data_IF_819446824515
#
_entry.id   IF_819446824515
#
_cell.length_a   1.000
_cell.length_b   1.000
_cell.length_c   1.000
_cell.angle_alpha   90.00
_cell.angle_beta   90.00
_cell.angle_gamma   90.00
#
_symmetry.space_group_name_H-M   'P 1'
#
loop_
_entity.id
_entity.type
_entity.pdbx_description
1 polymer ?
#
# COMPACT_ATOMS: atom_id res chain seq x y z
N UNK A 1 33.84 -31.29 -27.87
CA UNK A 1 32.27 -31.08 -26.83
C UNK A 1 32.47 -31.06 -25.16
N UNK A 2 32.01 -30.10 -24.99
CA UNK A 2 32.32 -29.83 -23.55
C UNK A 2 32.12 -30.81 -22.48
N UNK A 3 32.46 -31.46 -21.51
CA UNK A 3 31.88 -32.44 -20.68
C UNK A 3 30.68 -31.66 -19.60
N UNK A 4 29.44 -32.13 -19.28
CA UNK A 4 28.60 -31.61 -18.68
C UNK A 4 27.61 -32.56 -18.09
N UNK A 5 27.93 -32.29 -16.67
CA UNK A 5 27.09 -33.24 -15.86
C UNK A 5 25.85 -32.27 -14.68
N UNK A 6 25.06 -33.08 -14.52
CA UNK A 6 23.98 -32.14 -13.60
C UNK A 6 24.48 -32.37 -12.66
N UNK A 7 24.02 -31.27 -11.66
CA UNK A 7 24.36 -31.59 -9.83
C UNK A 7 23.41 -32.95 -9.58
N UNK A 8 22.53 -33.25 -9.63
CA UNK A 8 21.82 -34.62 -9.07
C UNK A 8 23.14 -35.36 -9.41
N UNK A 9 23.30 -35.84 -10.62
CA UNK A 9 24.36 -37.47 -11.43
C UNK A 9 25.68 -36.82 -10.86
N UNK A 10 26.24 -35.94 -10.45
CA UNK A 10 27.77 -35.57 -9.99
C UNK A 10 27.18 -36.08 -8.56
N UNK A 11 26.48 -35.81 -7.50
CA UNK A 11 26.18 -36.34 -6.29
C UNK A 11 26.21 -37.90 -6.11
N UNK A 12 25.80 -38.20 -6.90
CA UNK A 12 25.41 -39.70 -7.21
C UNK A 12 26.65 -40.80 -7.50
N UNK A 13 27.59 -40.18 -8.00
CA UNK A 13 28.68 -40.35 -8.78
C UNK A 13 29.95 -40.71 -7.92
N UNK A 14 31.35 -41.54 -7.56
CA UNK A 14 32.19 -41.63 -7.05
C UNK A 14 33.07 -40.64 -7.32
N UNK A 15 33.86 -39.91 -6.97
CA UNK A 15 34.67 -38.53 -7.28
C UNK A 15 35.86 -38.94 -8.39
N UNK A 16 36.35 -40.26 -8.24
CA UNK A 16 36.84 -40.97 -9.21
C UNK A 16 35.99 -40.89 -11.04
N UNK A 17 35.02 -41.14 -10.92
CA UNK A 17 33.77 -41.62 -12.25
C UNK A 17 33.79 -39.97 -12.59
N UNK A 18 33.62 -39.18 -11.67
CA UNK A 18 33.01 -37.58 -11.77
C UNK A 18 34.71 -36.68 -12.64
N UNK A 19 35.63 -37.13 -12.25
CA UNK A 19 36.96 -36.66 -12.38
C UNK A 19 37.33 -37.44 -14.14
N UNK A 20 36.83 -38.18 -14.14
CA UNK A 20 36.84 -39.13 -15.48
C UNK A 20 35.68 -38.54 -16.95
N UNK A 21 34.30 -38.51 -16.46
CA UNK A 21 33.39 -37.62 -17.15
C UNK A 21 33.89 -36.41 -16.97
N UNK A 22 34.78 -35.33 -15.98
CA UNK A 22 34.57 -34.18 -16.54
C UNK A 22 36.07 -34.01 -17.16
N UNK A 23 36.91 -34.64 -17.01
CA UNK A 23 38.01 -35.38 -17.94
C UNK A 23 39.10 -34.08 -17.17
N UNK A 24 38.98 -33.72 -15.64
CA UNK A 24 39.76 -33.11 -14.78
C UNK A 24 40.77 -33.85 -13.96
N UNK A 25 41.82 -33.05 -13.88
CA UNK A 25 43.19 -33.76 -13.09
C UNK A 25 43.21 -33.68 -11.63
N UNK A 26 42.98 -34.40 -10.75
CA UNK A 26 42.38 -34.34 -9.84
C UNK A 26 43.80 -33.51 -8.44
N UNK A 27 45.20 -33.57 -9.14
CA UNK A 27 46.22 -33.23 -8.25
C UNK A 27 46.56 -31.62 -9.17
N UNK A 28 46.39 -31.29 -10.75
CA UNK A 28 46.92 -30.17 -11.33
C UNK A 28 45.33 -29.54 -11.67
N UNK A 29 44.30 -29.88 -11.14
CA UNK A 29 42.98 -29.39 -12.02
C UNK A 29 42.97 -29.36 -13.43
N UNK A 30 42.05 -28.12 -14.32
CA UNK A 30 42.34 -28.31 -15.77
C UNK A 30 43.21 -27.40 -16.07
N UNK A 31 43.47 -27.17 -17.44
CA UNK A 31 44.86 -26.65 -18.42
C UNK A 31 43.71 -24.92 -18.63
N UNK A 32 44.90 -24.00 -18.47
CA UNK A 32 44.33 -22.45 -18.69
C UNK A 32 43.16 -22.79 -20.20
N UNK A 33 43.83 -23.37 -21.11
CA UNK A 33 43.45 -23.37 -22.60
C UNK A 33 41.69 -24.38 -21.96
N UNK A 34 41.33 -24.96 -21.23
CA UNK A 34 40.43 -26.10 -21.02
C UNK A 34 39.65 -25.24 -20.24
N UNK A 35 40.19 -24.46 -19.34
CA UNK A 35 39.23 -23.30 -18.82
C UNK A 35 38.63 -22.21 -19.25
N UNK A 36 39.16 -21.37 -20.73
CA UNK A 36 39.04 -20.34 -21.24
C UNK A 36 37.77 -21.07 -22.27
N UNK A 37 38.48 -22.68 -23.16
CA UNK A 37 37.20 -23.81 -23.61
C UNK A 37 35.72 -23.16 -22.54
N UNK A 38 35.37 -24.01 -21.54
CA UNK A 38 34.59 -24.10 -20.97
C UNK A 38 33.85 -22.92 -20.82
N UNK A 39 34.27 -21.86 -20.33
CA UNK A 39 33.97 -20.53 -19.59
C UNK A 39 33.52 -19.69 -20.95
N UNK A 40 33.68 -19.84 -22.20
CA UNK A 40 33.25 -19.77 -23.89
C UNK A 40 32.24 -20.53 -24.24
N UNK A 41 32.06 -21.37 -23.85
CA UNK A 41 30.57 -22.33 -23.52
C UNK A 41 29.44 -22.40 -22.08
N UNK A 42 29.96 -22.15 -21.18
CA UNK A 42 28.78 -22.18 -19.94
C UNK A 42 28.67 -20.49 -19.60
N UNK A 43 29.60 -19.69 -20.00
CA UNK A 43 29.71 -18.43 -19.15
C UNK A 43 30.26 -18.67 -17.87
N UNK A 44 30.32 -17.32 -17.01
CA UNK A 44 30.98 -16.85 -15.89
C UNK A 44 30.02 -18.18 -14.71
N UNK A 45 30.51 -18.04 -13.72
CA UNK A 45 29.92 -18.73 -12.69
C UNK A 45 29.69 -17.59 -11.82
N UNK A 46 28.85 -16.69 -12.62
CA UNK A 46 28.15 -15.14 -11.26
C UNK A 46 26.65 -15.73 -11.62
N UNK A 47 26.27 -15.50 -10.17
CA UNK A 47 24.45 -15.84 -9.79
C UNK A 47 24.14 -14.13 -10.68
N UNK A 48 22.95 -14.48 -11.09
CA UNK A 48 22.39 -13.80 -12.08
C UNK A 48 21.56 -12.56 -10.83
N UNK A 49 22.13 -11.57 -10.24
CA UNK A 49 21.64 -10.98 -9.10
C UNK A 49 20.69 -9.83 -10.03
N UNK A 50 19.49 -10.22 -9.87
CA UNK A 50 18.42 -9.37 -10.51
C UNK A 50 18.90 -8.45 -9.92
N UNK A 51 18.49 -6.75 -10.80
CA UNK A 51 18.90 -5.74 -10.26
C UNK A 51 17.61 -5.93 -8.83
N UNK A 52 18.18 -5.31 -7.69
CA UNK A 52 17.69 -5.38 -6.66
C UNK A 52 15.99 -4.26 -6.78
N UNK A 53 15.18 -4.78 -6.86
CA UNK A 53 13.98 -3.80 -6.83
C UNK A 53 14.03 -2.69 -5.58
N UNK A 54 14.31 -1.17 -6.37
CA UNK A 54 14.56 -0.25 -5.58
C UNK A 54 13.59 -0.50 -4.31
N UNK A 55 13.85 0.42 -2.82
CA UNK A 55 13.23 0.11 -1.55
C UNK A 55 12.15 0.56 -1.87
N UNK A 56 12.10 1.95 -2.27
CA UNK A 56 10.61 2.19 -2.71
C UNK A 56 9.67 1.38 -3.36
N UNK A 57 9.86 0.48 -4.24
CA UNK A 57 9.33 -0.15 -5.53
C UNK A 57 8.28 -1.43 -4.07
N UNK A 58 9.10 -2.17 -3.45
CA UNK A 58 8.95 -2.60 -1.94
C UNK A 58 8.30 -2.17 -1.08
N UNK A 59 7.90 -0.74 -1.01
CA UNK A 59 7.17 -0.25 -0.01
C UNK A 59 5.63 0.40 -0.71
N UNK A 60 5.97 0.73 -2.18
CA UNK A 60 4.61 0.63 -3.17
C UNK A 60 3.83 -0.50 -3.37
N UNK A 61 4.54 -2.06 -3.48
CA UNK A 61 4.21 -3.05 -3.38
C UNK A 61 3.16 -3.36 -2.38
N UNK A 62 3.35 -3.30 -1.02
CA UNK A 62 2.41 -3.44 -0.03
C UNK A 62 1.23 -2.34 0.30
N UNK A 63 1.09 -1.97 -0.43
CA UNK A 63 -0.33 -0.78 -0.77
C UNK A 63 -1.09 -1.95 -1.58
N UNK A 64 -0.66 -3.17 -1.78
CA UNK A 64 -2.01 -4.11 -3.18
C UNK A 64 -2.12 -4.72 -1.77
N UNK A 65 -1.68 -4.82 -0.65
CA UNK A 65 -2.27 -5.62 0.55
C UNK A 65 -3.69 -5.25 0.86
N UNK A 66 -4.75 -6.49 0.62
CA UNK A 66 -6.12 -5.40 1.24
C UNK A 66 -6.19 -5.22 2.64
N UNK A 67 -5.38 -6.02 3.43
CA UNK A 67 -5.32 -5.22 4.93
C UNK A 67 -4.45 -3.84 4.79
N UNK A 68 -3.64 -3.44 4.51
CA UNK A 68 -3.46 -2.01 4.04
C UNK A 68 -4.57 -1.14 3.32
N UNK A 69 -5.37 -1.54 2.45
CA UNK A 69 -5.97 -0.94 1.81
C UNK A 69 -7.07 -0.68 2.57
N UNK A 70 -7.46 -1.48 2.90
CA UNK A 70 -8.86 -1.20 4.24
C UNK A 70 -8.52 -0.42 5.42
N UNK A 71 -7.22 -0.68 6.00
CA UNK A 71 -6.95 0.30 7.11
C UNK A 71 -6.92 1.96 6.63
N UNK A 72 -6.21 1.88 5.49
CA UNK A 72 -6.26 3.37 4.52
C UNK A 72 -7.85 3.56 4.19
N UNK A 73 -8.74 3.14 4.00
CA UNK A 73 -10.03 3.35 3.28
C UNK A 73 -10.75 3.82 5.09
N UNK A 74 -10.67 3.14 6.14
CA UNK A 74 -11.09 3.00 7.52
C UNK A 74 -11.05 4.70 8.27
N UNK A 75 -9.03 5.11 7.85
CA UNK A 75 -8.90 6.07 8.46
C UNK A 75 -9.05 7.40 7.18
N UNK A 76 -9.55 7.50 5.98
CA UNK A 76 -10.28 8.48 5.36
C UNK A 76 -11.42 8.23 5.76
N UNK A 77 -12.69 7.46 6.15
CA UNK A 77 -13.83 7.80 6.23
C UNK A 77 -14.22 8.22 8.00
N UNK A 78 -12.79 8.08 8.89
CA UNK A 78 -12.73 7.97 10.54
C UNK A 78 -12.88 9.83 10.12
N UNK A 79 -11.48 10.32 8.91
CA UNK A 79 -11.27 11.56 8.95
C UNK A 79 -12.57 12.27 8.24
N UNK A 80 -13.33 11.65 7.79
CA UNK A 80 -14.29 12.33 6.84
C UNK A 80 -15.52 12.45 7.87
N UNK A 81 -15.90 11.37 8.89
CA UNK A 81 -16.80 11.86 9.82
C UNK A 81 -16.50 12.77 10.59
N UNK A 82 -15.46 12.89 11.17
CA UNK A 82 -14.66 13.40 12.18
C UNK A 82 -15.71 15.47 11.99
N UNK A 83 -15.10 15.19 10.94
CA UNK A 83 -16.01 16.74 10.23
C UNK A 83 -17.52 17.14 10.46
N UNK A 84 -18.24 15.74 10.03
CA UNK A 84 -19.64 15.81 10.08
C UNK A 84 -20.16 15.65 11.28
N UNK A 85 -19.30 15.26 12.21
CA UNK A 85 -20.65 14.90 13.58
C UNK A 85 -20.40 16.11 14.12
N UNK A 86 -19.52 16.98 14.20
CA UNK A 86 -19.37 18.63 14.71
C UNK A 86 -20.47 19.49 14.22
N UNK A 87 -20.92 19.50 12.77
CA UNK A 87 -21.29 20.18 12.12
C UNK A 87 -22.85 19.95 12.00
N UNK A 88 -23.18 18.47 12.03
CA UNK A 88 -24.56 17.94 12.46
C UNK A 88 -25.40 18.24 13.72
N UNK A 89 -24.08 18.24 14.98
CA UNK A 89 -24.63 18.66 16.60
C UNK A 89 -24.72 19.52 16.14
N UNK A 90 -24.20 20.97 15.99
CA UNK A 90 -24.65 22.29 16.50
C UNK A 90 -25.85 22.86 15.13
N UNK A 91 -26.46 22.05 14.26
CA UNK A 91 -27.33 21.88 13.33
C UNK A 91 -28.66 21.44 14.26
N UNK A 92 -28.73 20.21 14.72
CA UNK A 92 -29.69 19.65 15.65
C UNK A 92 -30.25 20.66 16.89
N UNK A 93 -28.76 20.71 17.31
CA UNK A 93 -29.31 22.35 18.48
C UNK A 93 -30.27 23.35 18.03
N UNK A 94 -29.65 23.93 16.89
CA UNK A 94 -29.94 25.39 16.68
C UNK A 94 -31.69 24.61 15.99
N UNK A 95 -31.79 23.94 14.98
CA UNK A 95 -33.39 23.29 14.91
C UNK A 95 -34.16 23.00 15.78
N UNK A 96 -34.24 22.39 16.60
CA UNK A 96 -34.92 22.21 17.98
C UNK A 96 -35.10 23.01 18.58
N UNK A 97 -34.40 24.09 18.95
CA UNK A 97 -34.67 25.34 19.74
C UNK A 97 -36.08 26.38 18.84
N UNK A 98 -36.10 26.61 18.11
CA UNK A 98 -37.29 27.19 17.01
C UNK A 98 -38.79 26.87 17.26
N UNK A 99 -39.24 25.44 18.26
CA UNK A 99 -40.31 25.23 18.41
C UNK A 99 -40.96 25.85 19.66
N UNK A 100 -41.40 26.64 20.02
CA UNK A 100 -42.45 27.10 20.90
C UNK A 100 -42.46 28.71 21.42
N UNK A 101 -42.93 29.55 20.45
CA UNK A 101 -43.68 30.88 21.39
C UNK A 101 -44.64 31.16 20.36
N UNK A 102 -45.88 31.04 21.26
CA UNK A 102 -47.58 31.60 20.06
C UNK A 102 -47.08 32.97 20.41
N UNK A 103 -47.98 33.64 19.56
CA UNK A 103 -48.06 35.74 19.58
C UNK A 103 -49.00 35.37 20.01
N UNK A 104 -48.87 36.55 21.38
CA UNK A 104 -50.12 36.81 21.69
C UNK A 104 -50.66 38.59 20.99
N UNK A 105 -51.86 38.31 20.21
CA UNK A 105 -52.70 38.68 20.04
C UNK A 105 -52.95 40.42 20.84
N UNK A 106 -52.32 41.56 19.90
CA UNK A 106 -52.47 42.60 20.44
C UNK A 106 -53.69 43.05 19.66
N UNK A 107 -54.99 43.36 21.03
CA UNK A 107 -55.79 44.38 20.65
C UNK A 107 -55.65 46.14 20.53
N UNK A 108 -55.53 46.23 19.04
CA UNK A 108 -55.42 48.03 18.88
C UNK A 108 -56.43 48.50 18.73
N UNK A 109 -57.71 48.85 18.77
CA UNK A 109 -58.47 49.77 18.49
C UNK A 109 -58.80 51.27 18.65
N UNK A 110 -57.87 52.09 17.93
CA UNK A 110 -58.24 53.26 17.47
C UNK A 110 -60.16 53.57 17.31
N UNK A 111 -60.82 54.54 17.88
CA UNK A 111 -61.61 55.44 17.48
C UNK A 111 -62.79 56.50 18.50
N UNK A 112 -61.42 57.72 18.80
CA UNK A 112 -62.44 58.71 17.72
C UNK A 112 -63.47 59.95 18.26
N UNK A 113 -63.46 61.09 18.13
CA UNK A 113 -63.34 61.90 19.26
C UNK A 113 -64.56 62.95 19.05
N UNK A 114 -64.31 63.78 20.36
CA UNK A 114 -64.84 65.37 19.81
C UNK A 114 -65.49 66.16 21.75
N UNK A 115 -65.01 67.55 21.61
CA UNK A 115 -65.56 68.34 21.57
C UNK A 115 -66.15 69.15 23.48
N UNK A 116 -66.43 70.22 23.65
CA UNK A 116 -66.92 71.00 24.90
C UNK A 116 -66.31 71.31 25.91
N UNK A 117 -65.96 72.12 26.31
CA UNK A 117 -66.11 73.49 26.57
C UNK A 117 -66.50 73.69 28.35
N UNK A 118 -66.17 74.93 29.05
CA UNK A 118 -66.27 75.52 30.09
C UNK A 118 -66.93 73.92 31.48
N UNK A 119 -65.96 74.78 32.40
CA UNK A 119 -66.19 75.79 33.34
C UNK A 119 -65.19 76.12 34.21
#
# INVERSE_FOLDING_TARGET
MVPVLTSRKASELPVHEVVCVLQADLQRGLSPEEVSRRRSYHGWNEFDISEEEPLWRKYLSQFKDPLILLLLASAVISVLMHQFDDAISITVVGTTRTSRVPPEPAEYHQNQPSTTRTS
#
